data_IF_026618184459
#
_entry.id   IF_026618184459
#
_cell.length_a   1.000
_cell.length_b   1.000
_cell.length_c   1.000
_cell.angle_alpha   90.00
_cell.angle_beta   90.00
_cell.angle_gamma   90.00
#
_symmetry.space_group_name_H-M   'P 1'
#
loop_
_entity.id
_entity.type
_entity.pdbx_description
1 polymer ?
#
# COMPACT_ATOMS: atom_id res chain seq x y z
N UNK A 1 18.70 30.83 7.95
CA UNK A 1 18.46 29.29 6.97
C UNK A 1 17.02 29.15 7.47
N UNK A 2 15.88 29.38 6.52
CA UNK A 2 14.93 29.22 6.88
C UNK A 2 13.88 28.98 5.66
N UNK A 3 14.78 27.31 5.61
CA UNK A 3 13.38 25.97 4.74
C UNK A 3 13.17 25.49 5.96
N UNK A 4 12.35 25.81 6.28
CA UNK A 4 11.11 24.77 7.58
C UNK A 4 9.95 24.60 6.01
N UNK A 5 10.04 23.98 5.38
CA UNK A 5 9.10 24.11 4.19
C UNK A 5 8.05 23.22 4.60
N UNK A 6 6.86 23.62 4.63
CA UNK A 6 5.42 23.90 5.34
C UNK A 6 5.55 22.69 4.53
N UNK A 7 5.42 21.31 4.86
CA UNK A 7 5.23 20.08 4.26
C UNK A 7 3.70 20.45 4.90
N UNK A 8 2.56 20.04 3.99
CA UNK A 8 1.21 20.42 4.68
C UNK A 8 1.56 18.13 4.76
N UNK A 9 1.23 18.00 6.30
CA UNK A 9 1.38 16.60 6.89
C UNK A 9 0.42 16.13 6.39
N UNK A 10 -0.80 16.89 6.21
CA UNK A 10 -2.03 16.02 5.12
C UNK A 10 -2.11 15.99 3.86
N UNK A 11 -0.90 14.60 3.27
CA UNK A 11 -1.19 14.77 1.91
C UNK A 11 -2.51 13.62 1.69
N UNK A 12 -3.45 13.85 0.61
CA UNK A 12 -4.57 13.15 -0.24
C UNK A 12 -3.92 12.02 -0.82
N UNK A 13 -2.47 11.98 -0.99
CA UNK A 13 -2.26 10.71 -1.58
C UNK A 13 -1.61 9.79 -0.50
N UNK A 14 -1.72 10.29 0.68
CA UNK A 14 -1.35 9.45 2.13
C UNK A 14 -2.81 8.64 2.70
N UNK A 15 -3.40 9.61 2.86
CA UNK A 15 -4.75 8.86 2.79
C UNK A 15 -5.41 8.03 1.88
N UNK A 16 -5.56 8.41 0.90
CA UNK A 16 -5.95 7.40 -0.11
C UNK A 16 -4.89 5.97 -0.06
N UNK A 17 -3.57 5.73 0.16
CA UNK A 17 -2.31 5.04 0.55
C UNK A 17 -3.19 4.30 1.68
N UNK A 18 -3.81 4.54 2.98
CA UNK A 18 -3.96 4.29 3.86
C UNK A 18 -5.12 3.59 3.40
N UNK A 19 -6.43 4.05 3.00
CA UNK A 19 -7.65 3.47 3.13
C UNK A 19 -7.08 2.34 1.90
N UNK A 20 -6.21 2.13 1.11
CA UNK A 20 -6.01 1.13 0.01
C UNK A 20 -5.23 -0.31 1.33
N UNK A 21 -4.64 0.42 1.83
CA UNK A 21 -3.79 -0.50 2.75
C UNK A 21 -4.92 -1.34 3.54
N UNK A 22 -5.78 -1.08 4.48
CA UNK A 22 -7.26 -1.28 5.19
C UNK A 22 -7.98 -1.97 3.83
N UNK A 23 -8.07 -1.65 2.74
CA UNK A 23 -8.83 -2.90 2.12
C UNK A 23 -7.88 -4.20 1.79
N UNK A 24 -7.22 -3.98 1.56
CA UNK A 24 -5.70 -5.11 0.97
C UNK A 24 -5.77 -5.88 2.23
N UNK A 25 -5.71 -5.54 3.69
CA UNK A 25 -5.52 -5.68 4.82
C UNK A 25 -6.81 -7.19 4.95
N UNK A 26 -8.23 -6.66 4.82
CA UNK A 26 -8.81 -6.84 4.97
C UNK A 26 -9.16 -8.12 3.91
N UNK A 27 -9.05 -7.89 2.76
CA UNK A 27 -8.88 -8.76 1.11
C UNK A 27 -8.11 -10.15 1.69
N UNK A 28 -6.49 -9.87 2.16
CA UNK A 28 -5.67 -10.61 2.76
C UNK A 28 -6.29 -11.53 3.99
N UNK A 29 -6.90 -11.21 4.52
CA UNK A 29 -7.42 -11.90 5.67
C UNK A 29 -8.04 -13.01 5.02
N UNK A 30 -9.28 -12.36 4.37
CA UNK A 30 -10.06 -13.17 3.79
C UNK A 30 -9.34 -14.44 2.63
N UNK A 31 -8.51 -13.94 2.29
CA UNK A 31 -7.47 -14.89 1.01
C UNK A 31 -6.64 -15.76 2.28
N UNK A 32 -6.08 -15.24 3.47
CA UNK A 32 -5.97 -16.48 3.68
C UNK A 32 -6.53 -17.44 4.97
N UNK A 33 -7.81 -16.94 5.05
CA UNK A 33 -8.89 -17.87 5.44
C UNK A 33 -9.10 -18.85 4.88
N UNK A 34 -9.15 -18.62 3.51
CA UNK A 34 -9.47 -19.81 2.32
C UNK A 34 -8.21 -20.50 2.28
N UNK A 35 -7.08 -20.00 2.10
CA UNK A 35 -5.65 -20.47 2.11
C UNK A 35 -5.01 -21.68 3.13
N UNK A 36 -6.30 -21.63 3.98
CA UNK A 36 -5.71 -22.87 5.53
C UNK A 36 -5.94 -24.16 4.35
N UNK A 37 -7.39 -24.39 3.48
CA UNK A 37 -7.24 -25.55 3.05
C UNK A 37 -6.21 -25.79 1.76
N UNK A 38 -5.57 -24.92 1.42
CA UNK A 38 -4.48 -25.10 0.22
C UNK A 38 -2.97 -25.38 0.71
N UNK A 39 -3.27 -24.82 2.34
CA UNK A 39 -2.06 -25.10 2.70
C UNK A 39 -1.60 -26.59 2.85
N UNK A 40 -2.19 -27.46 2.87
CA UNK A 40 -2.02 -28.62 2.72
C UNK A 40 -1.68 -29.85 2.05
N UNK A 41 -2.05 -28.65 0.52
CA UNK A 41 -1.08 -29.25 -0.29
C UNK A 41 -0.11 -28.46 -0.92
N UNK A 42 0.39 -27.27 -0.37
CA UNK A 42 1.55 -26.60 -1.01
C UNK A 42 2.32 -25.95 0.26
N UNK A 43 2.10 -26.45 1.55
CA UNK A 43 3.27 -26.28 2.83
C UNK A 43 3.72 -24.86 2.75
N UNK A 44 5.01 -24.57 3.35
CA UNK A 44 5.32 -24.12 3.58
C UNK A 44 5.63 -22.71 2.05
N UNK A 45 6.01 -23.55 0.68
CA UNK A 45 5.80 -22.82 -0.61
C UNK A 45 4.73 -21.58 -0.88
N UNK A 46 3.66 -21.80 -0.39
CA UNK A 46 2.27 -21.63 -0.94
C UNK A 46 2.20 -20.45 0.40
N UNK A 47 2.47 -20.92 1.80
CA UNK A 47 2.58 -19.58 2.55
C UNK A 47 3.76 -18.46 2.11
N UNK A 48 4.95 -18.89 1.85
CA UNK A 48 6.05 -17.99 1.66
C UNK A 48 5.45 -16.85 0.25
N UNK A 49 4.84 -17.38 -0.91
CA UNK A 49 4.08 -17.09 -1.69
C UNK A 49 3.04 -15.85 -1.80
N UNK A 50 2.37 -16.28 -0.64
CA UNK A 50 1.17 -15.36 -0.19
C UNK A 50 1.90 -14.11 0.71
N UNK A 51 2.67 -14.43 1.19
CA UNK A 51 3.38 -13.09 1.68
C UNK A 51 4.46 -12.34 1.27
N UNK A 52 5.06 -12.75 0.33
CA UNK A 52 5.62 -12.41 -0.79
C UNK A 52 4.47 -11.98 -1.40
N UNK A 53 3.29 -12.22 -2.17
CA UNK A 53 2.15 -11.30 -2.66
C UNK A 53 2.13 -9.84 -1.90
N UNK A 54 1.61 -10.40 -0.74
CA UNK A 54 1.06 -9.42 -0.07
C UNK A 54 2.15 -8.15 0.33
N UNK A 55 3.49 -8.21 0.87
CA UNK A 55 4.50 -7.67 0.35
C UNK A 55 5.07 -6.62 -0.64
N UNK A 56 4.76 -6.96 -1.87
CA UNK A 56 4.44 -6.82 -2.77
C UNK A 56 3.12 -5.50 -3.48
N UNK A 57 2.25 -6.34 -3.10
CA UNK A 57 0.88 -5.21 -3.26
C UNK A 57 1.01 -3.67 -2.52
N UNK A 58 1.92 -4.07 -0.90
CA UNK A 58 1.46 -3.03 0.15
C UNK A 58 2.90 -1.96 -0.87
N UNK A 59 3.99 -2.80 -1.85
CA UNK A 59 4.66 -1.78 -1.92
C UNK A 59 4.47 -0.87 -2.97
N UNK A 60 3.54 -1.32 -4.04
CA UNK A 60 2.87 -0.67 -5.10
C UNK A 60 2.38 0.01 -4.36
N UNK A 61 1.05 -0.10 -3.56
CA UNK A 61 0.26 1.07 -3.10
C UNK A 61 1.02 2.51 -2.73
N UNK A 62 1.97 2.00 -1.59
CA UNK A 62 2.83 2.92 -1.17
C UNK A 62 3.64 3.98 -2.20
N UNK A 63 4.27 3.52 -2.90
CA UNK A 63 4.40 4.11 -4.35
C UNK A 63 3.39 4.74 -4.97
N UNK A 64 2.18 4.24 -5.34
CA UNK A 64 1.37 4.77 -5.99
C UNK A 64 0.72 6.04 -5.01
N UNK A 65 0.68 6.00 -4.11
CA UNK A 65 0.11 7.14 -2.92
C UNK A 65 1.45 7.88 -3.13
N UNK A 66 2.39 8.10 -2.84
CA UNK A 66 3.85 8.77 -3.17
C UNK A 66 3.58 9.68 -4.48
N UNK A 67 3.14 8.86 -6.09
CA UNK A 67 2.66 9.24 -7.23
C UNK A 67 2.54 10.31 -7.18
N UNK A 68 0.60 9.69 -6.41
CA UNK A 68 -0.14 10.41 -6.56
C UNK A 68 0.35 11.98 -5.43
N UNK A 69 0.55 12.11 -4.40
CA UNK A 69 1.43 13.26 -4.21
C UNK A 69 1.96 14.20 -4.58
N UNK A 70 3.15 13.35 -5.44
CA UNK A 70 4.07 13.99 -6.32
C UNK A 70 3.11 14.99 -7.48
N UNK A 71 1.97 14.64 -7.76
CA UNK A 71 1.39 14.81 -9.44
C UNK A 71 0.73 15.71 -8.73
N UNK A 72 -0.10 15.90 -7.19
CA UNK A 72 -0.98 16.32 -6.83
C UNK A 72 0.18 18.04 -6.70
N UNK A 73 1.27 17.64 -5.79
CA UNK A 73 2.12 18.94 -5.69
C UNK A 73 2.43 19.46 -7.05
N UNK A 74 2.65 18.63 -8.03
CA UNK A 74 2.95 19.12 -9.52
C UNK A 74 1.67 20.07 -9.94
N UNK A 75 0.90 19.54 -9.97
CA UNK A 75 -0.75 20.41 -10.44
C UNK A 75 -0.66 21.86 -9.70
N UNK A 76 -0.27 21.68 -8.27
CA UNK A 76 -0.29 23.02 -7.56
C UNK A 76 0.37 24.49 -8.02
N UNK A 77 1.82 23.90 -7.91
CA UNK A 77 3.33 24.36 -8.30
C UNK A 77 2.57 25.04 -10.38
N UNK A 78 2.46 24.32 -10.45
CA UNK A 78 2.22 24.87 -12.50
C UNK A 78 0.92 25.91 -12.50
N UNK A 79 -0.14 26.23 -11.44
CA UNK A 79 -1.02 27.63 -11.31
C UNK A 79 -0.88 28.35 -10.53
#
# INVERSE_FOLDING_TARGET
>A
TKEGKQSKFFSIGALLTTILILVISYLFGIYIENFSKYNELYGSIGALLILLFYMWLNSNILLLGFELNVSLNKLRNKY
#
